data_IF_900852091085
#
_entry.id   IF_900852091085
#
_cell.length_a   1.000
_cell.length_b   1.000
_cell.length_c   1.000
_cell.angle_alpha   90.00
_cell.angle_beta   90.00
_cell.angle_gamma   90.00
#
_symmetry.space_group_name_H-M   'P 1'
#
loop_
_entity.id
_entity.type
_entity.pdbx_description
1 polymer ?
#
# COMPACT_ATOMS: atom_id res chain seq x y z
N UNK A 1 -66.59 53.32 7.29
CA UNK A 1 -66.49 52.74 5.40
C UNK A 1 -65.08 51.84 5.66
N UNK A 2 -65.30 50.57 5.43
CA UNK A 2 -64.04 50.10 4.64
C UNK A 2 -63.00 48.96 5.55
N UNK A 3 -62.87 47.99 5.56
CA UNK A 3 -61.92 47.07 6.47
C UNK A 3 -60.67 47.33 5.06
N UNK A 4 -59.58 46.71 6.26
CA UNK A 4 -58.56 45.72 5.66
C UNK A 4 -57.38 45.28 6.74
N UNK A 5 -56.92 44.35 6.93
CA UNK A 5 -55.93 43.30 7.76
C UNK A 5 -54.94 43.64 7.17
N UNK A 6 -53.92 43.71 8.15
CA UNK A 6 -52.28 43.33 7.48
C UNK A 6 -51.48 42.49 8.98
N UNK A 7 -51.14 41.75 8.30
CA UNK A 7 -50.21 40.34 9.29
C UNK A 7 -49.22 40.72 10.16
N UNK A 8 -49.02 39.97 10.85
CA UNK A 8 -47.79 40.06 12.03
C UNK A 8 -47.08 38.72 11.99
N UNK A 9 -45.55 39.09 11.67
CA UNK A 9 -44.72 37.99 11.77
C UNK A 9 -43.23 38.61 11.56
N UNK A 10 -42.70 38.51 12.77
CA UNK A 10 -41.01 38.87 13.18
C UNK A 10 -40.33 37.74 12.74
N UNK A 11 -39.04 37.74 12.10
CA UNK A 11 -37.92 37.08 12.03
C UNK A 11 -37.40 36.95 13.33
N UNK A 12 -37.21 36.11 13.97
CA UNK A 12 -36.25 36.03 14.78
C UNK A 12 -35.25 34.81 13.87
N UNK A 13 -33.96 35.15 13.58
CA UNK A 13 -33.17 34.26 13.04
C UNK A 13 -31.84 33.83 13.86
N UNK A 14 -31.95 32.26 13.84
CA UNK A 14 -31.43 31.31 14.75
C UNK A 14 -30.05 31.20 14.23
N UNK A 15 -29.13 31.90 14.67
CA UNK A 15 -27.26 31.53 13.97
C UNK A 15 -26.98 29.78 14.83
N UNK A 16 -26.98 29.45 14.21
CA UNK A 16 -26.40 27.80 14.34
C UNK A 16 -25.18 27.85 13.42
N UNK A 17 -23.99 27.97 14.50
CA UNK A 17 -22.77 27.94 14.19
C UNK A 17 -22.37 26.46 14.12
N UNK A 18 -22.78 25.89 13.52
CA UNK A 18 -21.96 24.48 12.30
C UNK A 18 -20.51 24.41 12.44
N UNK A 19 -19.41 24.11 13.74
CA UNK A 19 -18.30 23.53 13.59
C UNK A 19 -18.15 22.50 12.59
N UNK A 20 -18.40 22.85 11.40
CA UNK A 20 -17.46 21.56 10.26
C UNK A 20 -16.06 21.20 11.08
N UNK A 21 -16.12 19.83 11.72
CA UNK A 21 -14.61 19.31 11.63
C UNK A 21 -14.75 18.83 10.61
N UNK A 22 -13.37 19.58 9.74
CA UNK A 22 -13.02 19.12 8.69
C UNK A 22 -12.09 17.88 8.81
N UNK A 23 -12.64 16.53 8.13
CA UNK A 23 -11.89 15.23 8.13
C UNK A 23 -11.25 15.65 6.58
N UNK A 24 -9.70 15.69 6.56
CA UNK A 24 -9.88 15.40 5.45
C UNK A 24 -9.92 14.35 4.59
N UNK A 25 -10.73 13.59 3.76
CA UNK A 25 -10.51 12.33 3.09
C UNK A 25 -10.05 12.33 1.51
N UNK A 26 -8.91 12.28 1.99
CA UNK A 26 -8.05 10.81 0.81
C UNK A 26 -8.73 11.13 -0.09
N UNK A 27 -7.54 10.93 -1.17
CA UNK A 27 -7.66 10.11 -2.71
C UNK A 27 -7.72 8.49 -2.43
N UNK A 28 -8.28 7.71 -3.01
CA UNK A 28 -8.07 5.99 -2.93
C UNK A 28 -6.52 6.24 -4.05
N UNK A 29 -5.58 5.80 -3.36
CA UNK A 29 -4.50 4.94 -4.27
C UNK A 29 -4.51 3.81 -4.81
N UNK A 30 -4.58 3.05 -6.40
CA UNK A 30 -4.47 2.20 -6.46
C UNK A 30 -3.10 0.82 -5.67
N UNK A 31 -3.59 0.50 -5.23
CA UNK A 31 -2.61 -0.33 -4.39
C UNK A 31 -2.13 -1.38 -4.82
N UNK A 32 -2.79 -2.40 -6.39
CA UNK A 32 -2.42 -3.38 -6.97
C UNK A 32 -0.77 -3.65 -6.80
N UNK A 33 -0.88 -5.41 -7.01
CA UNK A 33 0.85 -5.86 -7.34
C UNK A 33 1.16 -5.20 -8.87
N UNK A 34 0.36 -4.76 -9.59
CA UNK A 34 0.27 -4.50 -11.37
C UNK A 34 0.95 -3.09 -11.22
N UNK A 35 0.12 -2.41 -10.34
CA UNK A 35 0.17 -0.95 -10.22
C UNK A 35 2.12 -0.42 -9.23
N UNK A 36 1.85 -1.28 -8.28
CA UNK A 36 3.46 -1.73 -7.71
C UNK A 36 4.90 -1.15 -8.50
N UNK A 37 4.27 -2.84 -9.48
CA UNK A 37 5.24 -3.03 -10.58
C UNK A 37 5.15 -2.31 -11.50
N UNK A 38 4.39 -1.88 -12.59
CA UNK A 38 4.52 -0.70 -13.70
C UNK A 38 4.82 0.59 -12.64
N UNK A 39 4.32 1.33 -12.06
CA UNK A 39 4.65 2.65 -11.58
C UNK A 39 6.11 2.58 -10.93
N UNK A 40 7.01 1.26 -10.55
CA UNK A 40 7.93 1.20 -9.97
C UNK A 40 8.32 1.61 -8.41
N UNK A 41 7.86 1.73 -8.16
CA UNK A 41 7.01 1.76 -6.73
C UNK A 41 8.06 1.32 -5.69
N UNK A 42 8.57 -0.37 -5.99
CA UNK A 42 9.58 -0.70 -5.31
C UNK A 42 10.75 -0.68 -5.26
N UNK A 43 11.07 0.85 -6.22
CA UNK A 43 12.36 1.93 -6.53
C UNK A 43 12.25 2.65 -5.35
N UNK A 44 10.98 2.89 -4.52
CA UNK A 44 10.75 3.92 -3.83
C UNK A 44 9.28 3.78 -3.20
N UNK A 45 9.55 3.18 -2.32
CA UNK A 45 8.70 2.38 -0.70
C UNK A 45 8.01 4.12 -0.16
N UNK A 46 8.69 5.08 -0.22
CA UNK A 46 8.05 5.94 0.84
C UNK A 46 9.32 6.84 0.69
N UNK A 47 8.84 8.12 0.90
CA UNK A 47 9.38 9.40 0.76
C UNK A 47 10.59 9.26 2.75
N UNK A 48 11.91 9.87 2.30
CA UNK A 48 12.43 9.87 3.66
C UNK A 48 12.00 10.63 4.60
N UNK A 49 11.08 11.85 4.69
CA UNK A 49 10.17 12.58 5.17
C UNK A 49 9.33 12.43 6.06
N UNK A 50 8.16 11.48 5.37
CA UNK A 50 7.54 10.13 5.91
C UNK A 50 8.35 9.27 6.84
N UNK A 51 8.98 8.49 5.98
CA UNK A 51 9.92 7.88 7.01
C UNK A 51 10.62 8.58 8.56
N UNK A 52 10.75 9.21 8.50
CA UNK A 52 12.02 9.73 9.38
C UNK A 52 10.88 10.50 10.29
N UNK A 53 9.68 10.93 10.11
CA UNK A 53 8.58 11.90 10.96
C UNK A 53 8.10 11.17 12.19
N UNK A 54 8.94 10.93 13.50
CA UNK A 54 8.70 11.03 14.63
C UNK A 54 7.79 11.25 14.99
N UNK A 55 7.47 12.32 15.02
CA UNK A 55 6.03 13.33 15.20
C UNK A 55 4.71 13.14 14.47
N UNK A 56 4.86 12.21 14.01
CA UNK A 56 3.91 11.83 12.67
C UNK A 56 2.49 11.58 13.71
N UNK A 57 2.30 10.65 15.10
CA UNK A 57 1.30 10.35 15.85
C UNK A 57 1.71 10.66 17.33
N UNK A 58 0.95 11.51 17.65
CA UNK A 58 0.90 11.16 19.40
C UNK A 58 0.91 9.58 20.10
N UNK A 59 0.95 9.32 21.56
CA UNK A 59 0.59 8.52 22.02
C UNK A 59 -0.59 8.15 21.57
N UNK A 60 -1.60 8.89 21.92
CA UNK A 60 -3.22 9.43 21.82
C UNK A 60 -3.51 8.87 20.75
N UNK A 61 -2.50 9.56 19.59
CA UNK A 61 -3.12 9.12 17.67
C UNK A 61 -2.89 7.91 17.61
N UNK A 62 -1.52 7.32 18.06
CA UNK A 62 -1.33 5.54 18.34
C UNK A 62 -1.94 4.96 18.85
N UNK A 63 -2.88 5.24 19.68
CA UNK A 63 -3.62 4.24 20.53
C UNK A 63 -5.40 4.60 20.27
N UNK A 64 -5.52 5.63 19.50
CA UNK A 64 -6.70 5.45 18.79
C UNK A 64 -6.28 4.86 17.14
N UNK A 65 -5.25 4.93 16.87
CA UNK A 65 -5.46 4.20 15.63
C UNK A 65 -5.55 2.12 16.00
N UNK A 66 -4.56 1.91 16.74
CA UNK A 66 -4.69 0.81 17.54
C UNK A 66 -6.34 0.38 17.25
N UNK A 67 -7.31 0.98 18.68
CA UNK A 67 -8.87 0.71 18.17
C UNK A 67 -9.29 0.89 17.57
N UNK A 68 -9.12 1.64 16.12
CA UNK A 68 -9.93 1.57 15.40
C UNK A 68 -9.70 0.92 14.54
N UNK A 69 -8.52 -0.10 14.74
CA UNK A 69 -8.25 -1.32 13.90
C UNK A 69 -8.74 -2.57 14.47
N UNK A 70 -9.44 -2.46 15.67
CA UNK A 70 -9.97 -3.49 16.41
C UNK A 70 -8.75 -4.32 17.08
N UNK A 71 -7.56 -3.46 17.18
CA UNK A 71 -6.01 -4.58 17.57
C UNK A 71 -6.28 -4.82 19.05
N UNK A 72 -6.34 -6.14 19.67
CA UNK A 72 -6.02 -6.54 20.84
C UNK A 72 -4.69 -6.06 21.70
N UNK A 73 -3.80 -4.76 21.14
CA UNK A 73 -2.69 -4.29 21.44
C UNK A 73 -3.33 -3.03 22.19
N UNK A 74 -4.17 -2.35 22.02
CA UNK A 74 -5.15 -1.45 22.18
C UNK A 74 -5.48 -1.58 24.21
N UNK A 75 -5.69 -3.07 24.26
CA UNK A 75 -6.04 -2.89 25.22
C UNK A 75 -4.77 -4.33 26.37
N UNK A 76 -4.18 -4.49 25.45
CA UNK A 76 -3.24 -5.25 26.12
C UNK A 76 -2.41 -5.40 27.19
N UNK A 77 -2.29 -5.74 28.50
CA UNK A 77 -1.47 -5.36 29.93
C UNK A 77 -0.33 -5.50 29.60
N UNK A 78 0.53 -4.42 30.18
CA UNK A 78 2.01 -4.33 30.33
C UNK A 78 2.52 -5.73 30.16
N UNK A 79 2.02 -7.00 31.20
CA UNK A 79 2.74 -8.01 31.54
C UNK A 79 2.46 -8.97 30.60
N UNK A 80 1.79 -8.11 29.32
CA UNK A 80 2.01 -9.37 28.23
C UNK A 80 2.89 -8.67 26.74
N UNK A 81 3.29 -7.33 27.43
CA UNK A 81 4.27 -7.14 26.48
C UNK A 81 5.83 -7.09 26.73
N UNK A 82 6.24 -7.92 27.38
CA UNK A 82 7.60 -8.51 27.67
C UNK A 82 8.51 -7.54 28.31
N UNK A 83 9.26 -7.67 28.60
CA UNK A 83 10.86 -7.03 29.67
C UNK A 83 10.82 -5.87 29.01
N UNK A 84 10.73 -4.90 29.69
CA UNK A 84 11.00 -3.14 29.65
C UNK A 84 9.96 -2.86 29.40
N UNK A 85 8.43 -3.76 29.07
CA UNK A 85 7.50 -2.58 29.41
C UNK A 85 6.91 -1.64 30.54
N UNK A 86 7.74 -2.26 31.44
CA UNK A 86 7.56 -1.44 32.51
C UNK A 86 5.95 -0.79 33.07
N UNK A 87 5.02 -1.58 33.00
CA UNK A 87 3.75 -0.66 32.94
C UNK A 87 3.40 0.54 31.65
N UNK A 88 4.01 0.51 30.54
CA UNK A 88 3.64 1.36 29.48
C UNK A 88 3.00 0.02 28.91
N UNK A 89 1.77 1.00 28.02
CA UNK A 89 0.71 -0.19 27.13
C UNK A 89 1.70 0.31 25.37
N UNK A 90 1.04 -0.42 24.90
CA UNK A 90 1.53 -0.68 23.34
C UNK A 90 1.93 0.74 22.76
N UNK A 91 1.26 1.48 22.61
CA UNK A 91 0.97 2.79 22.32
C UNK A 91 2.07 3.55 23.01
N UNK A 92 2.02 4.14 24.35
CA UNK A 92 3.41 4.43 24.68
C UNK A 92 4.86 3.79 23.93
N UNK A 93 4.75 2.56 23.68
CA UNK A 93 6.30 1.56 23.37
C UNK A 93 6.44 2.07 22.35
N UNK A 94 5.55 1.57 21.45
CA UNK A 94 5.45 2.39 19.83
C UNK A 94 6.47 3.81 19.70
N UNK A 95 5.63 4.64 20.42
CA UNK A 95 6.14 6.48 20.53
C UNK A 95 7.37 6.27 20.99
N UNK A 96 7.76 5.60 22.01
CA UNK A 96 9.16 5.70 22.63
C UNK A 96 10.13 5.08 21.93
N UNK A 97 9.71 4.19 21.05
CA UNK A 97 11.03 3.65 20.07
C UNK A 97 11.04 4.25 18.93
N UNK A 98 9.95 5.08 18.22
CA UNK A 98 10.03 6.14 17.51
C UNK A 98 11.19 7.41 18.15
N UNK A 99 10.95 7.90 18.91
CA UNK A 99 12.05 8.91 19.82
C UNK A 99 12.97 8.49 20.61
N UNK A 100 13.32 7.31 20.36
CA UNK A 100 15.00 6.57 20.04
C UNK A 100 14.95 5.96 21.75
N UNK A 101 13.70 5.37 22.34
CA UNK A 101 14.02 5.34 23.87
C UNK A 101 14.03 3.66 24.08
N UNK A 102 14.99 3.12 25.39
CA UNK A 102 15.34 1.99 25.48
C UNK A 102 15.95 1.19 24.93
N UNK A 103 15.69 0.08 24.02
CA UNK A 103 16.82 -0.69 22.83
C UNK A 103 16.24 -0.07 21.67
N UNK A 104 16.22 1.24 21.88
CA UNK A 104 15.94 1.94 20.21
C UNK A 104 17.09 2.96 19.99
N UNK A 105 18.24 2.74 21.20
CA UNK A 105 19.37 3.58 21.01
C UNK A 105 20.91 2.68 20.22
N UNK A 106 21.87 3.15 20.37
CA UNK A 106 23.21 2.64 20.09
C UNK A 106 24.25 2.84 19.13
N UNK A 107 24.85 2.42 19.48
CA UNK A 107 26.29 2.81 18.30
C UNK A 107 26.47 1.32 17.84
N UNK A 108 27.22 1.59 16.33
CA UNK A 108 27.63 0.21 15.41
C UNK A 108 28.17 0.54 14.67
N UNK A 109 29.55 0.18 13.91
CA UNK A 109 30.27 0.44 13.13
C UNK A 109 30.17 2.02 12.67
N UNK A 110 30.93 2.41 13.81
CA UNK A 110 30.76 4.31 13.78
C UNK A 110 29.65 5.12 14.00
N UNK A 111 28.43 4.88 13.89
CA UNK A 111 27.34 5.41 13.14
C UNK A 111 26.31 5.12 14.69
N UNK A 112 26.00 6.10 15.08
CA UNK A 112 25.36 6.15 16.58
C UNK A 112 23.97 6.37 16.34
N UNK A 113 22.86 5.88 16.50
CA UNK A 113 21.32 6.19 16.89
C UNK A 113 20.96 6.76 18.17
N UNK A 114 20.84 8.28 18.87
CA UNK A 114 21.35 8.27 19.99
C UNK A 114 19.28 8.91 20.26
N UNK A 115 18.65 9.21 18.87
CA UNK A 115 17.46 10.12 19.42
C UNK A 115 16.41 9.87 17.96
N UNK A 116 15.19 9.93 18.03
CA UNK A 116 14.50 9.95 16.85
C UNK A 116 15.16 8.51 15.90
N UNK A 117 13.87 7.74 15.88
CA UNK A 117 14.29 6.73 15.07
C UNK A 117 13.57 6.72 13.54
N UNK A 118 12.69 6.44 13.39
CA UNK A 118 11.55 5.77 11.98
C UNK A 118 9.90 6.54 12.96
N UNK A 119 9.36 6.93 11.95
CA UNK A 119 7.92 6.88 11.55
C UNK A 119 6.98 6.61 12.87
N UNK A 120 5.80 6.35 13.71
CA UNK A 120 5.37 5.60 14.21
C UNK A 120 4.49 4.69 13.06
N UNK A 121 3.71 5.48 12.11
CA UNK A 121 3.13 5.02 11.12
C UNK A 121 4.12 3.36 10.46
N UNK A 122 5.45 4.01 10.30
CA UNK A 122 6.19 3.11 9.84
C UNK A 122 6.61 1.58 10.72
N UNK A 123 6.56 1.54 11.92
CA UNK A 123 5.88 0.88 13.46
C UNK A 123 5.15 0.20 12.82
N UNK A 124 3.97 0.82 12.74
CA UNK A 124 2.35 -0.08 12.62
C UNK A 124 2.58 -0.17 11.48
N UNK A 125 2.84 0.09 10.43
CA UNK A 125 2.83 -0.69 9.70
C UNK A 125 3.64 -2.02 8.96
N UNK A 126 4.69 -1.80 9.78
CA UNK A 126 5.89 -3.35 10.03
C UNK A 126 4.95 -4.57 11.43
N UNK A 127 4.74 -3.52 11.98
CA UNK A 127 3.29 -4.98 13.32
C UNK A 127 2.59 -5.57 12.22
N UNK A 128 2.16 -5.04 11.18
CA UNK A 128 1.01 -5.72 10.55
C UNK A 128 1.69 -6.73 9.43
N UNK A 129 2.44 -6.24 8.66
CA UNK A 129 3.30 -6.93 8.08
C UNK A 129 3.64 -8.08 8.46
N UNK A 130 4.76 -8.19 9.60
CA UNK A 130 5.33 -8.95 10.17
C UNK A 130 4.37 -10.28 11.07
N UNK A 131 3.29 -9.73 11.70
CA UNK A 131 3.23 -10.80 12.89
C UNK A 131 1.30 -9.80 12.87
N UNK A 132 1.09 -9.70 12.22
CA UNK A 132 -0.69 -8.85 11.80
C UNK A 132 -1.36 -8.60 12.87
N UNK A 133 -0.61 -8.03 14.25
CA UNK A 133 -1.03 -7.36 15.13
C UNK A 133 -1.75 -6.46 15.33
N UNK A 134 -1.72 -5.60 14.14
CA UNK A 134 -3.18 -4.54 13.95
C UNK A 134 -4.02 -4.68 13.82
N UNK A 135 -4.45 -5.64 13.46
CA UNK A 135 -5.94 -6.15 12.68
C UNK A 135 -6.03 -7.53 13.68
N UNK A 136 -5.47 -8.19 14.41
CA UNK A 136 -5.66 -9.33 15.29
C UNK A 136 -6.41 -8.74 16.33
N UNK A 137 -7.78 -9.59 16.73
CA UNK A 137 -8.72 -8.94 17.82
C UNK A 137 -8.50 -9.90 19.11
N UNK A 138 -7.14 -11.06 18.96
CA UNK A 138 -6.90 -11.46 20.27
C UNK A 138 -5.57 -11.10 20.33
N UNK A 139 -4.78 -11.52 21.83
CA UNK A 139 -3.71 -11.74 22.01
C UNK A 139 -3.02 -13.04 21.38
N UNK A 140 -1.99 -12.66 21.27
CA UNK A 140 -0.67 -14.42 20.50
C UNK A 140 0.35 -13.93 21.20
N UNK A 141 0.38 -14.79 22.14
CA UNK A 141 2.31 -14.86 22.50
C UNK A 141 3.25 -14.97 21.60
N UNK A 142 2.73 -15.75 21.08
CA UNK A 142 3.56 -15.81 19.61
C UNK A 142 4.03 -15.03 19.14
N UNK A 143 2.97 -13.96 18.25
CA UNK A 143 2.79 -12.74 17.75
C UNK A 143 3.32 -11.82 18.51
N UNK A 144 3.03 -11.61 19.47
CA UNK A 144 4.14 -10.77 21.11
C UNK A 144 5.30 -11.10 20.83
N UNK A 145 6.04 -12.28 21.28
CA UNK A 145 7.02 -12.68 21.04
C UNK A 145 8.14 -12.19 19.90
N UNK A 146 7.62 -12.64 18.73
CA UNK A 146 8.50 -11.80 17.31
C UNK A 146 7.55 -11.00 16.71
N UNK A 147 7.13 -9.86 17.24
CA UNK A 147 6.30 -8.69 17.03
C UNK A 147 6.65 -8.29 15.02
N UNK A 148 7.99 -7.97 15.51
CA UNK A 148 8.42 -7.35 14.50
C UNK A 148 9.46 -7.99 13.51
N UNK A 149 10.09 -9.76 13.43
CA UNK A 149 10.73 -10.40 13.00
C UNK A 149 12.22 -9.92 13.37
N UNK A 150 12.94 -9.09 14.22
CA UNK A 150 13.77 -8.48 14.62
C UNK A 150 14.16 -9.78 15.46
N UNK A 151 16.01 -10.15 14.92
CA UNK A 151 16.28 -11.65 15.21
C UNK A 151 16.28 -12.84 14.43
N UNK A 152 14.73 -12.73 13.69
CA UNK A 152 14.49 -14.14 13.35
C UNK A 152 14.79 -14.10 11.62
N UNK A 153 16.23 -14.56 11.11
CA UNK A 153 16.77 -15.00 9.62
C UNK A 153 15.72 -15.75 8.92
N UNK A 154 15.82 -15.70 7.96
CA UNK A 154 15.21 -16.85 6.67
C UNK A 154 15.43 -18.08 7.07
N UNK A 155 16.68 -18.20 7.15
CA UNK A 155 17.67 -19.54 7.26
C UNK A 155 17.80 -19.89 8.72
N UNK A 156 16.82 -19.30 9.65
CA UNK A 156 17.34 -20.55 11.15
C UNK A 156 15.71 -19.78 11.81
N UNK A 157 15.87 -20.32 13.44
CA UNK A 157 15.21 -20.09 14.15
C UNK A 157 15.30 -17.99 15.02
N UNK A 158 14.35 -17.90 15.23
CA UNK A 158 14.34 -16.91 16.12
C UNK A 158 15.17 -16.76 17.37
N UNK A 159 16.24 -15.70 17.43
CA UNK A 159 17.20 -15.36 18.38
C UNK A 159 16.39 -14.85 19.65
N UNK A 160 16.66 -15.88 20.62
CA UNK A 160 15.85 -15.72 21.73
C UNK A 160 16.15 -14.22 22.82
N UNK A 161 17.17 -13.64 22.75
CA UNK A 161 17.73 -12.30 23.09
C UNK A 161 16.53 -11.70 23.16
N UNK A 162 15.88 -11.32 21.40
CA UNK A 162 15.08 -10.33 21.16
C UNK A 162 13.81 -10.40 21.55
N UNK A 163 13.54 -11.58 21.68
CA UNK A 163 11.53 -11.96 22.20
C UNK A 163 10.87 -11.01 23.23
N UNK A 164 10.04 -10.83 23.36
CA UNK A 164 9.08 -9.98 23.67
C UNK A 164 8.45 -8.41 22.71
N UNK A 165 7.52 -8.18 23.15
CA UNK A 165 7.03 -7.08 21.72
C UNK A 165 7.58 -5.99 22.13
N UNK A 166 7.85 -4.98 23.66
CA UNK A 166 8.95 -3.89 23.82
C UNK A 166 10.16 -4.23 23.17
N UNK A 167 11.05 -4.83 23.12
CA UNK A 167 12.12 -5.37 22.82
C UNK A 167 11.99 -5.14 21.36
N UNK A 168 10.83 -5.78 20.72
CA UNK A 168 11.03 -6.56 19.09
C UNK A 168 10.61 -4.64 18.45
N UNK A 169 9.65 -4.13 19.04
CA UNK A 169 9.68 -2.79 18.64
C UNK A 169 11.02 -1.85 18.80
N UNK A 170 11.27 -1.95 20.03
CA UNK A 170 12.35 -0.63 20.04
C UNK A 170 13.69 -1.00 19.31
N UNK A 171 13.96 -2.58 19.04
CA UNK A 171 14.91 -2.84 18.29
C UNK A 171 14.96 -2.86 16.96
N UNK A 172 13.39 -2.82 16.64
CA UNK A 172 12.97 -3.06 14.81
C UNK A 172 13.12 -1.64 14.77
N UNK A 173 12.71 -0.58 15.60
CA UNK A 173 13.37 1.10 15.52
C UNK A 173 14.71 1.36 14.97
N UNK A 174 15.17 0.88 15.97
CA UNK A 174 16.83 1.35 15.95
C UNK A 174 16.99 0.59 14.59
N UNK A 175 16.64 -0.65 14.28
CA UNK A 175 17.66 -1.04 12.95
C UNK A 175 16.70 -0.46 11.69
N UNK A 176 15.74 0.06 11.89
CA UNK A 176 15.23 1.14 10.62
C UNK A 176 16.08 2.70 10.56
N UNK A 177 16.66 2.94 11.66
CA UNK A 177 17.20 4.21 11.90
C UNK A 177 18.74 3.79 11.78
N UNK A 178 19.02 3.13 11.78
CA UNK A 178 20.17 2.45 11.99
C UNK A 178 21.16 2.39 10.10
N UNK A 179 20.07 1.33 9.28
CA UNK A 179 20.25 1.21 8.33
C UNK A 179 19.80 2.73 7.31
N UNK A 180 18.79 3.32 7.89
CA UNK A 180 18.75 5.09 6.94
C UNK A 180 19.82 5.85 6.97
N UNK A 181 20.25 5.53 7.82
CA UNK A 181 21.91 6.32 7.78
C UNK A 181 22.70 6.00 7.12
N UNK A 182 23.35 4.34 7.73
CA UNK A 182 24.12 3.81 6.78
C UNK A 182 23.82 3.52 4.89
N UNK A 183 22.52 4.11 4.48
CA UNK A 183 22.46 3.98 3.36
C UNK A 183 22.63 5.22 2.20
N UNK A 184 23.22 6.41 3.09
CA UNK A 184 23.98 7.29 2.71
C UNK A 184 24.73 7.42 3.05
N UNK A 185 26.31 6.18 3.17
CA UNK A 185 27.49 5.98 2.91
C UNK A 185 28.04 5.68 1.99
N UNK A 186 29.32 5.73 1.88
CA UNK A 186 30.10 5.36 0.66
C UNK A 186 30.25 3.82 0.17
N UNK A 187 30.56 3.43 -1.03
CA UNK A 187 31.11 2.08 -1.06
C UNK A 187 32.01 1.38 -0.61
N UNK A 188 33.08 2.71 -0.19
CA UNK A 188 34.41 2.05 0.39
C UNK A 188 34.07 1.69 1.52
N UNK A 189 33.04 2.84 2.54
CA UNK A 189 32.67 2.81 4.07
C UNK A 189 31.62 0.90 4.07
N UNK A 190 30.93 0.62 3.08
CA UNK A 190 30.18 -0.39 3.25
C UNK A 190 31.03 -1.59 3.05
N UNK A 191 32.30 -1.48 1.97
CA UNK A 191 33.60 -2.38 1.39
C UNK A 191 34.23 -2.95 3.05
N UNK A 192 34.34 -1.73 3.72
CA UNK A 192 35.49 -1.59 5.23
C UNK A 192 34.28 -2.45 6.16
N UNK A 193 33.20 -2.46 6.41
CA UNK A 193 32.18 -2.68 7.14
C UNK A 193 31.56 -4.02 7.11
N UNK A 194 31.19 -4.45 5.89
CA UNK A 194 30.29 -5.90 5.22
C UNK A 194 31.37 -6.86 4.24
N UNK A 195 32.28 -5.73 3.67
CA UNK A 195 33.31 -6.94 2.69
C UNK A 195 32.59 -6.08 1.12
N UNK A 196 33.61 -6.12 0.24
CA UNK A 196 33.18 -6.45 -0.71
C UNK A 196 31.96 -6.93 -1.78
N UNK A 197 31.72 -8.10 -1.61
CA UNK A 197 30.85 -9.32 -1.57
C UNK A 197 29.52 -9.21 -1.09
N UNK A 198 29.62 -8.25 -0.18
CA UNK A 198 27.61 -7.97 0.52
C UNK A 198 26.91 -7.19 -0.25
N UNK A 199 26.00 -7.33 -0.29
CA UNK A 199 24.74 -6.69 -0.84
C UNK A 199 25.10 -5.64 -0.13
N UNK A 200 24.68 -4.15 -1.21
CA UNK A 200 25.02 -2.86 -0.64
C UNK A 200 23.65 -1.51 -0.71
N UNK A 201 22.99 -2.34 0.23
CA UNK A 201 21.59 -1.01 0.69
C UNK A 201 22.04 0.21 0.88
N UNK A 202 22.70 0.80 -0.08
CA UNK A 202 22.71 2.41 -0.26
C UNK A 202 22.43 3.43 -1.13
N UNK A 203 22.01 4.12 -1.20
CA UNK A 203 21.31 4.88 -2.59
C UNK A 203 21.74 5.41 -3.46
N UNK A 204 21.40 4.87 -4.49
CA UNK A 204 21.61 4.86 -6.34
C UNK A 204 22.04 3.31 -6.59
N UNK A 205 22.29 2.53 -5.34
CA UNK A 205 22.86 1.24 -5.65
C UNK A 205 21.87 0.38 -6.64
N UNK A 206 21.80 -0.37 -7.74
CA UNK A 206 20.71 -1.07 -8.08
C UNK A 206 20.57 -2.78 -7.71
N UNK A 207 20.05 -3.44 -6.96
CA UNK A 207 19.94 -4.96 -6.89
C UNK A 207 19.32 -5.84 -7.79
N UNK A 208 19.50 -7.32 -8.00
CA UNK A 208 18.57 -7.91 -8.95
C UNK A 208 18.04 -8.65 -7.45
N UNK A 209 16.88 -8.39 -7.11
CA UNK A 209 16.42 -9.42 -5.57
C UNK A 209 15.08 -10.29 -6.93
N UNK A 210 15.88 -12.08 -6.34
CA UNK A 210 15.18 -12.70 -6.72
C UNK A 210 13.38 -12.73 -5.65
N UNK A 211 12.18 -12.93 -5.65
CA UNK A 211 11.13 -13.17 -5.17
C UNK A 211 10.44 -14.60 -6.05
N UNK A 212 9.31 -14.95 -5.11
CA UNK A 212 8.81 -16.06 -5.92
C UNK A 212 7.73 -16.08 -6.99
N UNK A 213 8.10 -14.52 -7.31
CA UNK A 213 7.39 -14.30 -8.65
C UNK A 213 7.83 -13.63 -9.53
N UNK A 214 9.55 -14.08 -9.61
CA UNK A 214 10.15 -13.32 -10.43
C UNK A 214 11.71 -12.52 -10.07
N UNK A 215 12.79 -11.90 -10.68
CA UNK A 215 13.50 -11.04 -10.42
C UNK A 215 13.25 -9.54 -10.79
N UNK A 216 13.63 -8.52 -9.69
CA UNK A 216 13.57 -7.51 -9.85
C UNK A 216 14.48 -6.83 -9.98
N UNK A 217 14.55 -5.76 -10.53
CA UNK A 217 15.60 -4.94 -10.89
C UNK A 217 15.60 -3.65 -9.75
N UNK A 218 15.74 -3.48 -8.29
CA UNK A 218 15.55 -2.90 -7.63
C UNK A 218 16.73 -2.00 -7.05
N UNK A 219 16.32 -0.68 -7.47
CA UNK A 219 16.93 0.91 -7.48
C UNK A 219 16.77 1.68 -5.85
N UNK A 220 17.29 1.34 -5.19
CA UNK A 220 17.70 2.41 -3.72
C UNK A 220 17.06 3.87 -4.27
N UNK A 221 16.30 4.50 -4.52
CA UNK A 221 16.09 5.77 -5.19
C UNK A 221 16.52 6.79 -3.76
N UNK A 222 15.89 6.50 -2.55
CA UNK A 222 16.37 7.06 -1.07
C UNK A 222 16.72 6.00 0.11
N UNK A 223 17.19 6.69 1.08
CA UNK A 223 17.52 6.07 2.43
C UNK A 223 16.34 5.41 2.82
N UNK A 224 15.02 5.87 2.75
CA UNK A 224 13.73 5.12 3.35
C UNK A 224 14.00 3.69 2.94
N UNK A 225 13.79 3.63 1.47
CA UNK A 225 13.45 2.18 0.41
C UNK A 225 14.42 1.52 0.95
N UNK A 226 16.38 2.17 0.87
CA UNK A 226 17.37 1.25 0.83
C UNK A 226 17.27 0.75 2.58
N UNK A 227 16.48 1.40 3.36
CA UNK A 227 16.68 0.75 4.83
C UNK A 227 15.38 -0.61 5.03
N UNK A 228 14.61 -0.51 4.21
CA UNK A 228 13.34 -1.28 4.32
C UNK A 228 13.73 -2.30 3.44
N UNK A 229 14.79 -2.39 2.96
CA UNK A 229 14.86 -3.46 1.90
C UNK A 229 16.10 -4.45 2.71
N UNK A 230 17.05 -3.12 3.29
CA UNK A 230 17.94 -3.74 4.25
C UNK A 230 17.24 -4.79 5.58
N UNK A 231 16.18 -4.42 6.16
CA UNK A 231 15.13 -5.00 6.75
C UNK A 231 14.46 -6.51 6.55
N UNK A 232 13.97 -6.14 5.48
CA UNK A 232 13.52 -7.61 4.34
C UNK A 232 13.51 -7.63 2.83
N UNK A 233 14.88 -8.25 2.85
CA UNK A 233 15.00 -7.88 0.96
C UNK A 233 14.16 -8.92 -0.18
N UNK A 234 12.64 -8.27 0.33
CA UNK A 234 11.72 -8.87 -0.28
C UNK A 234 10.87 -7.88 -0.59
N UNK A 235 10.55 -8.13 -2.37
CA UNK A 235 9.89 -6.92 -3.48
C UNK A 235 8.22 -7.46 -2.66
N UNK A 236 7.41 -8.78 -2.88
CA UNK A 236 6.24 -9.23 -2.70
C UNK A 236 5.86 -9.19 -1.67
N UNK A 237 6.86 -10.49 -0.70
CA UNK A 237 6.46 -10.65 0.62
C UNK A 237 7.22 -9.68 1.49
N UNK A 238 7.39 -8.91 1.42
CA UNK A 238 8.13 -7.69 2.60
C UNK A 238 7.48 -6.01 1.61
N UNK A 239 8.06 -5.54 0.97
CA UNK A 239 8.32 -4.35 0.76
C UNK A 239 6.65 -4.02 0.09
N UNK A 240 6.02 -4.80 -1.20
CA UNK A 240 4.56 -4.36 -0.99
C UNK A 240 4.04 -4.19 -0.56
N UNK A 241 3.66 -5.37 0.45
CA UNK A 241 2.64 -5.16 1.50
C UNK A 241 3.35 -4.10 2.57
N UNK A 242 4.31 -3.94 2.72
CA UNK A 242 4.74 -2.32 3.56
C UNK A 242 4.12 -1.24 2.76
N UNK A 243 4.26 -1.26 1.19
CA UNK A 243 4.25 -0.13 0.43
C UNK A 243 2.30 0.14 0.41
N UNK A 244 1.79 -1.15 0.32
CA UNK A 244 0.21 -1.23 0.30
C UNK A 244 -0.85 -1.09 1.40
N UNK A 245 -0.08 -1.42 2.76
CA UNK A 245 -0.75 -1.46 4.06
C UNK A 245 0.07 0.45 4.09
N UNK A 246 0.70 1.13 4.09
CA UNK A 246 1.05 2.01 4.28
C UNK A 246 -0.02 3.13 3.83
N UNK A 247 -0.02 3.28 2.55
CA UNK A 247 -0.80 4.29 1.28
C UNK A 247 -2.20 3.90 1.86
N UNK A 248 -2.76 2.73 2.06
CA UNK A 248 -4.16 2.09 2.69
C UNK A 248 -4.30 3.41 4.20
N UNK A 249 -3.52 3.28 5.07
CA UNK A 249 -4.05 3.61 6.29
C UNK A 249 -3.65 5.32 6.41
N UNK A 250 -2.26 5.71 5.46
CA UNK A 250 -1.80 6.66 5.66
C UNK A 250 -1.34 7.92 4.86
N UNK A 251 -1.86 7.54 3.68
CA UNK A 251 -2.01 7.99 2.42
C UNK A 251 -0.63 7.75 1.67
N UNK A 252 -0.69 8.30 0.19
CA UNK A 252 0.87 8.54 -0.80
C UNK A 252 1.53 9.89 0.20
N UNK A 253 2.79 9.28 0.10
CA UNK A 253 3.86 9.98 0.83
C UNK A 253 4.59 11.02 -0.26
N UNK A 254 4.12 11.33 -1.39
CA UNK A 254 5.18 11.78 -2.33
C UNK A 254 6.52 11.20 -3.24
N UNK A 255 6.61 9.76 -2.62
CA UNK A 255 7.50 9.02 -3.38
C UNK A 255 6.98 9.47 -4.73
N UNK A 256 7.51 10.37 -5.79
CA UNK A 256 7.61 10.59 -7.02
C UNK A 256 8.51 9.73 -7.66
N UNK A 257 8.03 9.25 -8.76
CA UNK A 257 9.13 8.76 -9.81
C UNK A 257 9.07 10.60 -10.03
N UNK A 258 10.48 11.22 -9.81
CA UNK A 258 9.98 12.44 -10.28
C UNK A 258 8.96 13.56 -10.08
N UNK A 259 9.31 14.61 -9.08
CA UNK A 259 8.57 15.86 -9.31
C UNK A 259 8.91 16.57 -10.87
N UNK A 260 7.37 16.07 -11.87
CA UNK A 260 7.73 16.87 -12.97
C UNK A 260 6.13 17.70 -13.05
N UNK A 261 6.42 19.09 -13.68
CA UNK A 261 5.81 20.24 -13.92
C UNK A 261 4.46 19.11 -14.68
N UNK A 262 3.14 18.89 -14.06
CA UNK A 262 2.11 18.41 -15.31
C UNK A 262 2.13 16.78 -15.01
N UNK A 263 1.41 16.65 -14.17
CA UNK A 263 1.39 15.05 -13.38
C UNK A 263 0.26 14.76 -14.58
N UNK A 264 0.90 14.29 -15.53
CA UNK A 264 -0.02 13.56 -16.30
C UNK A 264 0.25 11.84 -15.70
N UNK A 265 -1.19 11.29 -15.60
CA UNK A 265 -0.80 9.72 -14.77
C UNK A 265 -1.02 9.19 -16.04
N UNK A 266 -0.40 9.01 -17.34
CA UNK A 266 0.47 8.41 -18.31
C UNK A 266 0.56 6.75 -17.66
N UNK A 267 -0.01 6.46 -16.60
CA UNK A 267 0.00 5.16 -15.99
C UNK A 267 -0.80 4.21 -17.00
N UNK A 268 -0.74 3.71 -17.93
CA UNK A 268 -1.16 2.55 -18.93
C UNK A 268 -1.91 1.43 -17.72
N UNK A 269 -2.76 1.73 -16.86
CA UNK A 269 -3.30 0.10 -16.75
C UNK A 269 -3.87 -0.75 -17.53
N UNK A 270 -2.68 -1.70 -18.04
CA UNK A 270 -2.89 -2.98 -18.86
C UNK A 270 -3.55 -3.97 -18.02
N UNK A 271 -4.77 -3.89 -18.10
CA UNK A 271 -5.80 -5.10 -17.56
C UNK A 271 -5.74 -6.09 -18.33
N UNK A 272 -5.96 -7.65 -19.09
CA UNK A 272 -6.52 -8.55 -19.18
C UNK A 272 -7.52 -8.85 -18.54
N UNK A 273 -8.90 -8.92 -19.71
CA UNK A 273 -10.31 -9.53 -18.69
C UNK A 273 -11.27 -10.17 -20.22
N UNK A 274 -11.67 -10.86 -19.52
CA UNK A 274 -12.76 -11.61 -20.10
C UNK A 274 -14.02 -11.00 -19.67
N UNK A 275 -14.21 -9.72 -19.11
CA UNK A 275 -15.42 -9.25 -18.26
C UNK A 275 -16.06 -7.73 -19.55
N UNK A 276 -17.28 -8.41 -19.86
CA UNK A 276 -17.96 -6.78 -20.40
C UNK A 276 -18.06 -5.74 -19.75
N UNK A 277 -17.70 -5.68 -18.47
CA UNK A 277 -18.16 -4.26 -17.62
C UNK A 277 -16.91 -4.33 -16.62
N UNK A 278 -16.07 -3.41 -16.65
CA UNK A 278 -14.83 -3.12 -16.13
C UNK A 278 -14.85 -1.93 -15.37
N UNK A 279 -15.13 -1.57 -13.94
CA UNK A 279 -15.78 -0.99 -12.89
C UNK A 279 -13.99 -0.21 -12.97
N UNK A 280 -13.75 0.89 -12.66
CA UNK A 280 -12.86 1.85 -12.43
C UNK A 280 -13.42 2.64 -11.46
N UNK A 281 -12.51 3.38 -10.44
CA UNK A 281 -13.19 3.73 -9.41
C UNK A 281 -11.75 4.88 -8.86
N UNK A 282 -11.89 6.24 -8.48
CA UNK A 282 -10.79 6.76 -8.19
C UNK A 282 -11.08 8.18 -7.62
N UNK A 283 -10.59 8.88 -7.12
CA UNK A 283 -10.98 10.10 -6.58
C UNK A 283 -10.19 11.43 -6.83
N UNK A 284 -10.92 12.74 -6.47
CA UNK A 284 -10.33 13.81 -6.79
C UNK A 284 -10.66 15.35 -5.66
N UNK A 285 -10.17 16.24 -5.95
CA UNK A 285 -10.62 16.89 -5.24
C UNK A 285 -11.99 17.78 -5.48
N UNK A 286 -12.61 18.63 -4.32
CA UNK A 286 -13.81 18.98 -4.34
C UNK A 286 -14.10 19.90 -5.41
N UNK A 287 -12.79 20.72 -6.17
CA UNK A 287 -13.09 21.82 -6.42
C UNK A 287 -12.93 21.21 -8.17
N UNK A 288 -12.39 19.84 -8.26
CA UNK A 288 -12.16 19.27 -9.59
C UNK A 288 -13.56 18.80 -10.24
N UNK A 289 -13.40 18.61 -11.36
CA UNK A 289 -14.88 17.75 -12.50
C UNK A 289 -13.66 16.43 -12.58
N UNK A 290 -14.54 15.19 -12.93
CA UNK A 290 -13.99 14.48 -13.26
C UNK A 290 -15.06 13.75 -14.90
N UNK A 291 -14.33 13.81 -16.10
CA UNK A 291 -14.85 13.21 -17.01
C UNK A 291 -14.27 11.77 -17.69
N UNK A 292 -15.27 11.29 -18.33
CA UNK A 292 -15.06 10.32 -19.39
C UNK A 292 -15.54 10.95 -20.29
N UNK A 293 -15.05 10.99 -21.74
CA UNK A 293 -15.15 11.82 -22.77
C UNK A 293 -15.38 13.21 -22.44
N UNK A 294 -17.26 13.18 -23.22
CA UNK A 294 -18.23 14.31 -22.68
C UNK A 294 -18.54 14.08 -21.88
N UNK A 295 -18.61 12.83 -20.69
CA UNK A 295 -19.50 12.66 -19.58
C UNK A 295 -18.60 12.82 -18.24
N UNK A 296 -19.24 13.64 -17.46
CA UNK A 296 -18.95 14.22 -16.31
C UNK A 296 -19.60 12.88 -15.26
N UNK A 297 -18.33 12.13 -14.92
CA UNK A 297 -18.57 11.22 -14.09
C UNK A 297 -18.77 11.60 -12.48
N UNK A 298 -18.57 13.01 -12.13
CA UNK A 298 -18.34 12.96 -10.89
C UNK A 298 -18.36 14.59 -10.94
N UNK A 299 -19.02 15.45 -10.60
CA UNK A 299 -18.99 16.90 -10.29
C UNK A 299 -18.28 17.73 -9.33
N UNK A 300 -17.70 18.82 -9.34
CA UNK A 300 -17.39 19.28 -8.09
C UNK A 300 -18.49 19.15 -7.32
N UNK A 301 -18.21 19.03 -6.06
CA UNK A 301 -18.56 18.61 -4.76
C UNK A 301 -18.38 17.51 -3.82
N UNK A 302 -17.92 16.38 -5.02
CA UNK A 302 -17.75 14.43 -5.04
C UNK A 302 -16.54 14.57 -4.47
N UNK A 303 -16.03 13.72 -3.84
CA UNK A 303 -15.07 13.39 -4.00
C UNK A 303 -14.27 11.97 -4.62
N UNK A 304 -15.22 11.21 -4.68
CA UNK A 304 -15.40 10.28 -5.33
C UNK A 304 -15.64 9.96 -6.66
N UNK A 305 -15.16 9.45 -7.19
CA UNK A 305 -16.01 8.51 -8.64
C UNK A 305 -15.90 7.13 -8.98
N UNK A 306 -16.66 6.65 -9.73
CA UNK A 306 -16.76 5.51 -9.97
C UNK A 306 -17.17 5.48 -11.61
N UNK A 307 -16.66 4.87 -12.78
CA UNK A 307 -16.95 4.40 -13.97
C UNK A 307 -16.91 3.01 -14.26
N UNK A 308 -17.67 2.48 -14.58
CA UNK A 308 -17.68 1.41 -15.78
C UNK A 308 -18.00 1.43 -17.06
N UNK A 309 -16.49 0.92 -17.27
CA UNK A 309 -16.01 1.40 -18.84
C UNK A 309 -16.33 -0.65 -19.34
N UNK A 310 -17.03 0.03 -20.49
CA UNK A 310 -17.50 -1.50 -21.62
C UNK A 310 -16.58 -1.60 -22.62
N UNK A 311 -15.14 -2.10 -22.27
CA UNK A 311 -14.37 -2.70 -23.12
C UNK A 311 -14.67 -3.57 -24.38
N UNK A 312 -14.75 -3.46 -25.82
CA UNK A 312 -14.85 -4.06 -26.53
C UNK A 312 -13.53 -4.89 -26.77
N UNK A 313 -13.77 -6.10 -27.67
CA UNK A 313 -12.45 -6.99 -27.79
C UNK A 313 -11.22 -6.39 -28.21
N UNK A 314 -10.34 -6.90 -27.79
CA UNK A 314 -8.79 -6.25 -28.16
C UNK A 314 -8.58 -5.19 -26.88
N UNK A 315 -7.46 -4.49 -27.30
CA UNK A 315 -6.65 -3.28 -26.89
C UNK A 315 -7.28 -2.26 -27.22
N UNK A 316 -7.87 -1.66 -25.77
CA UNK A 316 -8.41 -0.12 -26.16
C UNK A 316 -8.17 0.64 -24.60
N UNK A 317 -7.72 1.95 -25.30
CA UNK A 317 -7.02 2.87 -24.06
C UNK A 317 -8.70 3.89 -23.86
N UNK A 318 -9.08 3.85 -22.76
CA UNK A 318 -9.63 4.95 -22.10
C UNK A 318 -8.93 6.14 -20.96
N UNK A 319 -9.49 7.39 -21.40
CA UNK A 319 -8.66 8.82 -20.55
C UNK A 319 -9.77 9.43 -20.02
N UNK A 320 -9.74 9.08 -18.83
CA UNK A 320 -10.50 10.13 -17.72
C UNK A 320 -9.59 11.54 -17.24
N UNK A 321 -10.62 12.57 -17.34
CA UNK A 321 -9.96 13.93 -17.65
C UNK A 321 -10.26 14.38 -16.13
N UNK A 322 -9.21 14.95 -15.35
CA UNK A 322 -9.86 15.88 -14.29
C UNK A 322 -9.52 17.09 -15.01
N UNK A 323 -10.45 18.33 -14.71
CA UNK A 323 -10.83 19.37 -14.64
C UNK A 323 -11.39 20.25 -13.79
N UNK A 324 -10.10 21.31 -13.74
CA UNK A 324 -10.59 22.35 -12.82
C UNK A 324 -10.32 23.77 -13.10
N UNK A 325 -11.47 24.81 -12.65
CA UNK A 325 -11.37 25.65 -13.05
C UNK A 325 -11.36 26.72 -14.55
N UNK A 326 -11.90 24.90 -14.95
CA UNK A 326 -12.63 24.89 -16.47
C UNK A 326 -11.29 24.43 -17.66
N UNK A 327 -10.14 23.96 -17.19
CA UNK A 327 -8.92 23.89 -17.33
C UNK A 327 -8.74 22.15 -17.29
N UNK A 328 -8.56 20.77 -17.96
CA UNK A 328 -7.72 19.88 -17.72
C UNK A 328 -6.49 20.24 -16.56
N UNK A 329 -6.45 19.17 -15.39
CA UNK A 329 -5.41 19.81 -14.88
C UNK A 329 -4.26 18.49 -14.42
N UNK A 330 -5.03 17.45 -15.27
CA UNK A 330 -4.65 15.85 -15.42
C UNK A 330 -5.57 14.98 -15.99
N UNK A 331 -4.87 14.00 -16.46
CA UNK A 331 -5.56 13.19 -16.61
C UNK A 331 -4.88 11.19 -16.86
N UNK A 332 -5.78 10.55 -16.82
CA UNK A 332 -5.24 9.27 -16.59
C UNK A 332 -5.49 8.17 -17.54
N UNK A 333 -5.17 7.56 -18.09
CA UNK A 333 -5.01 6.95 -19.13
C UNK A 333 -4.98 5.10 -18.55
N UNK A 334 -6.03 4.01 -18.97
CA UNK A 334 -6.33 3.39 -19.21
C UNK A 334 -6.64 2.14 -20.31
N UNK A 335 -5.86 1.33 -20.29
CA UNK A 335 -5.50 0.17 -21.48
C UNK A 335 -6.53 -1.00 -20.99
N UNK A 336 -7.51 -1.65 -21.31
CA UNK A 336 -8.44 -2.65 -21.19
C UNK A 336 -7.93 -3.75 -22.44
N UNK A 337 -7.64 -4.64 -22.28
CA UNK A 337 -7.23 -5.68 -23.46
C UNK A 337 -8.17 -6.66 -23.11
N UNK A 338 -8.95 -6.37 -23.51
CA UNK A 338 -10.94 -7.27 -23.67
C UNK A 338 -10.28 -8.60 -24.68
N UNK A 339 -10.22 -9.70 -23.79
CA UNK A 339 -10.12 -11.32 -24.68
C UNK A 339 -11.38 -11.59 -25.34
N UNK A 340 -11.68 -12.54 -26.20
CA UNK A 340 -12.79 -13.22 -26.49
C UNK A 340 -13.11 -13.98 -25.91
N UNK A 341 -14.19 -14.42 -24.68
CA UNK A 341 -14.22 -15.58 -24.11
C UNK A 341 -13.51 -16.88 -24.45
N UNK A 342 -12.86 -17.65 -23.88
CA UNK A 342 -11.84 -18.79 -24.32
C UNK A 342 -10.71 -18.66 -25.50
N UNK A 343 -10.58 -17.10 -25.75
CA UNK A 343 -9.18 -17.23 -26.27
C UNK A 343 -8.01 -17.01 -25.19
N UNK A 344 -7.63 -17.83 -25.00
CA UNK A 344 -6.47 -17.86 -23.80
C UNK A 344 -5.20 -17.66 -24.04
N UNK A 345 -4.72 -17.97 -25.31
CA UNK A 345 -3.35 -17.19 -26.04
C UNK A 345 -3.44 -15.80 -26.14
N UNK A 346 -4.81 -15.48 -26.75
CA UNK A 346 -4.88 -13.71 -26.89
C UNK A 346 -4.67 -13.87 -28.49
N UNK A 347 -4.95 -14.79 -29.78
CA UNK A 347 -4.60 -14.85 -30.53
C UNK A 347 -5.93 -14.33 -31.58
N UNK A 348 -7.11 -14.15 -30.60
CA UNK A 348 -8.20 -13.44 -31.72
C UNK A 348 -9.23 -14.86 -31.70
N UNK A 349 -8.11 -15.82 -31.63
CA UNK A 349 -9.24 -17.12 -32.05
C UNK A 349 -9.66 -18.11 -30.53
N UNK A 350 -10.77 -18.70 -31.04
CA UNK A 350 -11.07 -19.95 -30.14
C UNK A 350 -11.17 -21.06 -30.41
N UNK A 351 -9.72 -21.78 -30.18
CA UNK A 351 -9.52 -23.12 -30.85
C UNK A 351 -9.02 -23.74 -30.33
N UNK A 352 -8.69 -25.24 -30.33
CA UNK A 352 -7.94 -26.29 -29.78
C UNK A 352 -6.62 -25.87 -28.87
N UNK A 353 -5.74 -25.17 -29.60
CA UNK A 353 -4.95 -25.00 -28.75
C UNK A 353 -5.16 -23.76 -27.85
N UNK A 354 -6.25 -23.69 -27.61
CA UNK A 354 -6.78 -22.93 -26.30
C UNK A 354 -7.07 -23.49 -24.87
N UNK A 355 -8.09 -24.78 -25.20
CA UNK A 355 -8.35 -25.90 -24.80
C UNK A 355 -7.08 -26.43 -24.06
N UNK A 356 -5.78 -26.98 -25.00
CA UNK A 356 -4.65 -27.13 -24.40
C UNK A 356 -4.02 -26.56 -23.44
N UNK A 357 -3.94 -25.22 -23.61
CA UNK A 357 -3.38 -24.00 -22.80
C UNK A 357 -4.37 -24.48 -21.37
N UNK A 358 -5.21 -24.39 -21.44
CA UNK A 358 -6.47 -25.01 -20.07
C UNK A 358 -6.18 -26.30 -19.02
N UNK A 359 -5.35 -26.79 -20.04
CA UNK A 359 -5.08 -28.44 -18.71
C UNK A 359 -3.99 -28.36 -18.09
N UNK A 360 -2.62 -27.22 -18.10
CA UNK A 360 -1.73 -27.18 -17.36
C UNK A 360 -2.58 -26.85 -15.49
N UNK A 361 -3.68 -25.92 -15.65
CA UNK A 361 -4.36 -24.68 -14.52
C UNK A 361 -5.19 -26.06 -14.56
N UNK A 362 -5.74 -27.29 -15.20
CA UNK A 362 -6.32 -28.28 -14.28
C UNK A 362 -6.95 -27.95 -12.69
N UNK A 363 -7.60 -28.07 -12.08
CA UNK A 363 -8.04 -27.82 -10.90
C UNK A 363 -7.14 -27.08 -10.17
N UNK A 364 -6.25 -26.01 -10.60
CA UNK A 364 -5.41 -25.53 -10.09
C UNK A 364 -6.33 -23.65 -9.36
N UNK A 365 -5.76 -23.55 -8.51
CA UNK A 365 -6.50 -22.15 -7.85
C UNK A 365 -5.76 -20.93 -8.58
N UNK A 366 -6.17 -20.12 -9.27
CA UNK A 366 -5.58 -19.62 -10.25
C UNK A 366 -6.61 -17.93 -9.76
N UNK A 367 -5.64 -17.12 -9.63
CA UNK A 367 -5.75 -15.88 -9.20
C UNK A 367 -7.08 -15.21 -10.53
N UNK A 368 -7.85 -14.08 -9.90
CA UNK A 368 -9.01 -13.59 -10.77
C UNK A 368 -8.37 -13.10 -11.94
N UNK A 369 -7.25 -12.71 -12.57
CA UNK A 369 -7.03 -12.17 -13.51
C UNK A 369 -5.89 -13.01 -14.37
N UNK A 370 -5.37 -14.59 -14.23
CA UNK A 370 -5.03 -15.48 -14.73
C UNK A 370 -5.85 -15.54 -15.63
N UNK A 371 -5.57 -15.73 -16.74
CA UNK A 371 -6.10 -15.84 -18.21
C UNK A 371 -6.75 -17.42 -18.43
N UNK A 372 -6.86 -18.07 -17.56
CA UNK A 372 -6.48 -19.26 -17.27
C UNK A 372 -8.51 -19.67 -16.69
N UNK A 373 -9.01 -18.92 -16.05
CA UNK A 373 -10.08 -18.83 -14.87
C UNK A 373 -11.05 -17.61 -16.21
N UNK A 374 -11.83 -18.34 -16.63
CA UNK A 374 -13.02 -17.97 -17.73
C UNK A 374 -14.51 -17.41 -17.00
N UNK A 375 -14.38 -17.78 -15.57
CA UNK A 375 -15.49 -17.61 -14.98
C UNK A 375 -15.10 -16.80 -13.70
N UNK A 376 -13.66 -16.26 -13.09
CA UNK A 376 -13.61 -15.32 -12.44
C UNK A 376 -14.61 -14.91 -10.96
N UNK A 377 -15.73 -15.13 -11.28
CA UNK A 377 -16.91 -14.23 -10.58
C UNK A 377 -17.79 -15.16 -9.96
N UNK A 378 -17.53 -16.52 -10.32
CA UNK A 378 -17.85 -17.92 -9.13
C UNK A 378 -16.86 -18.25 -8.25
N UNK A 379 -15.73 -18.55 -8.54
CA UNK A 379 -15.28 -19.23 -8.18
C UNK A 379 -13.72 -19.13 -8.42
N UNK A 380 -12.58 -19.26 -8.33
CA UNK A 380 -11.14 -19.35 -8.36
C UNK A 380 -10.53 -20.68 -8.99
N UNK A 381 -10.87 -21.54 -9.20
CA UNK A 381 -10.52 -23.16 -9.79
C UNK A 381 -10.95 -23.37 -11.38
N UNK A 382 -9.96 -23.23 -11.88
CA UNK A 382 -9.68 -24.01 -13.89
C UNK A 382 -10.60 -25.33 -13.49
N UNK A 383 -12.28 -25.32 -13.96
CA UNK A 383 -12.79 -26.73 -13.97
C UNK A 383 -14.04 -26.53 -15.25
N UNK A 384 -14.86 -27.18 -15.11
CA UNK A 384 -15.71 -27.88 -16.06
C UNK A 384 -16.12 -27.02 -16.62
N UNK A 385 -17.04 -25.57 -15.73
CA UNK A 385 -17.20 -24.55 -15.61
C UNK A 385 -16.88 -23.55 -16.79
N UNK A 386 -15.16 -23.15 -16.49
CA UNK A 386 -14.68 -22.80 -17.56
C UNK A 386 -14.13 -23.57 -18.66
N UNK A 387 -14.29 -24.18 -19.01
CA UNK A 387 -14.22 -25.31 -19.85
C UNK A 387 -15.47 -25.09 -20.62
N UNK A 388 -16.97 -25.26 -20.11
CA UNK A 388 -17.76 -25.20 -20.58
C UNK A 388 -18.14 -23.76 -21.57
N UNK A 389 -17.64 -22.40 -20.86
CA UNK A 389 -17.16 -20.99 -21.26
C UNK A 389 -16.65 -21.04 -22.41
N UNK A 390 -15.06 -21.61 -22.28
CA UNK A 390 -14.52 -21.68 -23.37
C UNK A 390 -15.59 -22.58 -24.66
N UNK A 391 -15.59 -24.06 -24.16
CA UNK A 391 -16.76 -24.40 -25.49
C UNK A 391 -17.71 -24.00 -26.19
N UNK A 392 -18.52 -22.88 -25.23
CA UNK A 392 -18.97 -21.89 -26.31
C UNK A 392 -18.87 -20.81 -27.29
N UNK A 393 -18.03 -20.70 -27.14
CA UNK A 393 -17.28 -19.76 -27.67
C UNK A 393 -16.08 -20.16 -29.04
N UNK A 394 -16.11 -21.74 -28.76
CA UNK A 394 -15.31 -22.36 -29.84
C UNK A 394 -15.43 -22.11 -31.15
N UNK A 395 -14.75 -21.05 -32.27
CA UNK A 395 -14.60 -21.31 -33.25
C UNK A 395 -15.46 -19.91 -33.85
N UNK A 396 -15.79 -19.09 -32.85
CA UNK A 396 -16.17 -17.16 -33.25
C UNK A 396 -14.96 -16.36 -33.23
#
# INVERSE_FOLDING_TARGET
MSRFITRVTSLLGAFALVFSVGVPNALALDTSSTNFVNGLYYNNLISNTAFIATNSMTVNDIQNFLISKGSALATAPSSKLGTGANGRNAAQIIWDAAHGHGYATGTVKGVTVAYNTVSPKVLLVTLQKEMSLITLSTLSDTRLRIAMGYGCPDSGGCDSKYYGFTNQVERAAWQFRYNYEIAAKSSSWWVTYYGSSAIQYRVGNTVSLADGTGVYSVNFNNQATASLYRYTPHVFNGNYNFWKLYNIWFGSTGGTGSAGSGINDTSTISTKTYRIQYKISGTKTSTSTVKYGSTTVASAGSTKWSVTLTPTVGKKTYTISYIDGGSTVATKSITIDRRKPGDVNGDGKVELLDVSLMSDAWGQNVNDDAWLNLNPESDNVVDLLDLSILANSYGN
#
